data_IF_326473123513
#
_entry.id   IF_326473123513
#
_cell.length_a   1.000
_cell.length_b   1.000
_cell.length_c   1.000
_cell.angle_alpha   90.00
_cell.angle_beta   90.00
_cell.angle_gamma   90.00
#
_symmetry.space_group_name_H-M   'P 1'
#
loop_
_entity.id
_entity.type
_entity.pdbx_description
1 polymer ?
#
# COMPACT_ATOMS: atom_id res chain seq x y z
N UNK A 1 -17.33 4.86 -14.52
CA UNK A 1 -17.01 5.65 -13.21
C UNK A 1 -15.50 5.09 -12.30
N UNK A 2 -15.87 3.90 -11.62
CA UNK A 2 -14.42 2.92 -11.25
C UNK A 2 -15.02 1.84 -10.90
N UNK A 3 -13.84 1.14 -10.77
CA UNK A 3 -14.44 -0.59 -10.07
C UNK A 3 -12.84 -1.20 -9.44
N UNK A 4 -13.40 -1.92 -8.49
CA UNK A 4 -12.37 -2.20 -7.52
C UNK A 4 -12.02 -3.59 -7.07
N UNK A 5 -10.42 -3.93 -7.07
CA UNK A 5 -10.49 -5.41 -6.73
C UNK A 5 -9.20 -5.58 -5.39
N UNK A 6 -9.80 -6.50 -4.20
CA UNK A 6 -8.99 -6.57 -3.10
C UNK A 6 -8.15 -7.60 -3.84
N UNK A 7 -6.88 -7.66 -3.80
CA UNK A 7 -6.22 -8.89 -4.26
C UNK A 7 -6.39 -10.47 -3.57
N UNK A 8 -7.00 -11.57 -3.69
CA UNK A 8 -6.81 -12.83 -3.45
C UNK A 8 -8.20 -12.72 -2.19
N UNK A 9 -8.84 -11.80 -1.82
CA UNK A 9 -10.02 -11.33 -0.94
C UNK A 9 -11.15 -10.96 -1.71
N UNK A 10 -11.77 -10.28 -2.56
CA UNK A 10 -12.34 -10.26 -3.10
C UNK A 10 -12.80 -10.50 -4.63
N UNK A 11 -14.04 -10.58 -5.50
CA UNK A 11 -14.47 -10.20 -6.97
C UNK A 11 -13.92 -8.87 -7.08
N UNK A 12 -14.27 -8.40 -8.26
CA UNK A 12 -14.62 -6.83 -8.68
C UNK A 12 -15.85 -6.34 -8.21
N UNK A 13 -15.65 -5.83 -7.47
CA UNK A 13 -16.53 -4.32 -6.71
C UNK A 13 -16.62 -3.64 -8.01
N UNK A 14 -18.26 -2.92 -8.31
CA UNK A 14 -18.42 -1.66 -8.51
C UNK A 14 -19.01 -0.30 -7.60
N UNK A 15 -18.62 0.56 -7.91
CA UNK A 15 -19.30 1.67 -7.32
C UNK A 15 -20.52 1.72 -6.55
N UNK A 16 -21.72 0.70 -6.26
CA UNK A 16 -22.86 0.71 -5.97
C UNK A 16 -22.39 -0.13 -4.96
N UNK A 17 -20.98 -0.60 -4.10
CA UNK A 17 -20.62 -1.27 -2.98
C UNK A 17 -20.36 -0.01 -2.27
N UNK A 18 -20.06 1.23 -2.91
CA UNK A 18 -20.09 2.15 -1.75
C UNK A 18 -20.74 3.06 -1.31
N UNK A 19 -20.93 3.78 -0.40
CA UNK A 19 -21.46 5.33 0.24
C UNK A 19 -21.00 6.26 -0.63
N UNK A 20 -22.01 6.51 -1.27
CA UNK A 20 -22.08 8.31 -2.18
C UNK A 20 -21.69 9.19 -1.04
N UNK A 21 -21.24 10.20 -1.06
CA UNK A 21 -21.51 11.30 0.35
C UNK A 21 -21.58 12.44 -0.58
N UNK A 22 -21.01 12.62 -1.45
CA UNK A 22 -21.82 13.56 -2.33
C UNK A 22 -21.08 12.91 -4.48
N UNK A 23 -21.55 14.51 -4.95
CA UNK A 23 -21.30 13.91 -5.98
C UNK A 23 -19.64 13.37 -6.86
N UNK A 24 -18.47 13.64 -6.17
CA UNK A 24 -17.44 13.60 -6.58
C UNK A 24 -16.70 12.84 -5.36
N UNK A 25 -17.38 12.28 -4.18
CA UNK A 25 -16.81 11.09 -3.06
C UNK A 25 -17.37 10.10 -2.65
N UNK A 26 -16.67 9.14 -2.34
CA UNK A 26 -17.22 7.58 -2.56
C UNK A 26 -16.55 7.09 -0.84
N UNK A 27 -17.47 6.55 -0.38
CA UNK A 27 -16.34 5.64 0.85
C UNK A 27 -17.00 4.17 1.11
N UNK A 28 -15.87 3.44 1.20
CA UNK A 28 -16.40 2.05 1.30
C UNK A 28 -15.91 2.23 2.97
N UNK A 29 -16.58 1.08 3.94
CA UNK A 29 -16.71 0.88 5.33
C UNK A 29 -16.12 -0.67 4.95
N UNK A 30 -14.66 -0.56 5.40
CA UNK A 30 -13.95 -2.13 5.56
C UNK A 30 -14.27 -3.18 6.15
N UNK A 31 -15.21 -2.39 7.63
CA UNK A 31 -16.60 -3.62 8.15
C UNK A 31 -17.44 -4.36 6.34
N UNK A 32 -17.21 -4.12 5.57
CA UNK A 32 -18.09 -5.27 4.35
C UNK A 32 -17.20 -6.30 4.32
N UNK A 33 -15.42 -6.59 4.78
CA UNK A 33 -14.93 -7.41 5.09
C UNK A 33 -15.04 -8.30 5.98
N UNK A 34 -16.35 -9.19 6.07
CA UNK A 34 -16.48 -9.97 7.33
C UNK A 34 -15.59 -11.10 7.88
N UNK A 35 -14.91 -11.05 9.15
CA UNK A 35 -13.78 -11.81 9.48
C UNK A 35 -12.18 -11.56 9.06
N UNK A 36 -12.27 -10.15 8.38
CA UNK A 36 -10.75 -9.90 7.84
C UNK A 36 -10.25 -8.54 9.17
N UNK A 37 -9.26 -8.39 9.06
CA UNK A 37 -8.76 -7.13 9.99
C UNK A 37 -9.05 -6.43 8.92
N UNK A 38 -8.83 -5.31 8.69
CA UNK A 38 -8.71 -4.33 7.77
C UNK A 38 -6.61 -4.34 7.66
N UNK A 39 -6.43 -4.35 8.62
CA UNK A 39 -4.91 -3.95 8.49
C UNK A 39 -3.85 -4.69 7.59
N UNK A 40 -4.72 -6.09 7.45
CA UNK A 40 -4.29 -7.27 6.12
C UNK A 40 -4.60 -6.75 5.24
N UNK A 41 -5.29 -6.24 4.69
CA UNK A 41 -6.07 -5.52 3.46
C UNK A 41 -4.78 -4.44 2.97
N UNK A 42 -3.50 -5.01 2.60
CA UNK A 42 -2.75 -4.09 2.45
C UNK A 42 -2.51 -3.53 0.66
N UNK A 43 -3.41 -4.37 -0.43
CA UNK A 43 -3.52 -3.81 -1.56
C UNK A 43 -4.73 -3.58 -1.82
N UNK A 44 -5.02 -2.80 -3.39
CA UNK A 44 -6.01 -2.32 -3.85
C UNK A 44 -5.93 -2.14 -5.47
N UNK A 45 -6.58 -2.86 -6.35
CA UNK A 45 -6.35 -2.17 -7.87
C UNK A 45 -7.91 -1.50 -7.39
N UNK A 46 -7.59 -0.59 -7.79
CA UNK A 46 -8.76 0.54 -8.51
C UNK A 46 -8.40 0.69 -10.35
N UNK A 47 -9.85 0.40 -10.95
CA UNK A 47 -9.55 0.85 -12.62
C UNK A 47 -11.06 1.56 -12.85
N UNK A 48 -11.08 2.58 -14.09
CA UNK A 48 -12.23 2.62 -14.67
C UNK A 48 -12.72 2.24 -15.59
N UNK A 49 -14.15 1.90 -15.65
CA UNK A 49 -14.32 0.99 -16.19
C UNK A 49 -14.79 1.15 -17.52
N UNK A 50 -15.19 2.35 -17.82
CA UNK A 50 -15.02 2.91 -19.18
C UNK A 50 -14.50 4.12 -19.01
N UNK A 51 -14.06 4.34 -20.59
CA UNK A 51 -13.20 5.92 -20.96
C UNK A 51 -13.88 7.22 -21.20
N UNK A 52 -14.85 7.33 -20.75
CA UNK A 52 -16.01 8.19 -21.13
C UNK A 52 -16.49 9.21 -20.25
N UNK A 53 -16.01 8.54 -18.42
CA UNK A 53 -16.52 9.42 -17.91
C UNK A 53 -15.99 10.13 -16.38
N UNK A 54 -14.22 10.18 -17.14
CA UNK A 54 -13.23 11.51 -16.23
C UNK A 54 -12.95 12.20 -17.31
N UNK A 55 -12.77 13.75 -17.01
CA UNK A 55 -12.36 14.74 -17.62
C UNK A 55 -11.18 14.06 -17.68
N UNK A 56 -10.48 15.08 -18.63
CA UNK A 56 -8.93 14.75 -18.98
C UNK A 56 -8.08 15.73 -17.95
N UNK A 57 -8.74 16.31 -16.99
CA UNK A 57 -7.87 17.24 -16.01
C UNK A 57 -7.87 16.92 -14.91
N UNK A 58 -8.70 15.73 -14.22
CA UNK A 58 -9.17 15.05 -13.33
C UNK A 58 -8.60 13.80 -13.04
N UNK A 59 -8.56 13.40 -12.00
CA UNK A 59 -8.73 11.34 -11.34
C UNK A 59 -8.88 11.23 -10.06
N UNK A 60 -8.78 10.18 -9.92
CA UNK A 60 -9.81 9.27 -8.96
C UNK A 60 -8.46 8.88 -8.18
N UNK A 61 -8.40 9.81 -7.17
CA UNK A 61 -7.97 9.65 -6.17
C UNK A 61 -8.60 8.94 -4.47
N UNK A 62 -7.22 8.04 -4.34
CA UNK A 62 -7.44 6.71 -3.29
C UNK A 62 -6.69 7.26 -1.80
N UNK A 63 -8.25 6.85 -1.00
CA UNK A 63 -7.58 7.77 0.35
C UNK A 63 -7.81 6.27 1.75
N UNK A 64 -7.08 6.00 2.58
CA UNK A 64 -7.70 5.28 3.66
C UNK A 64 -7.45 6.10 5.08
N UNK A 65 -8.17 5.44 5.71
CA UNK A 65 -8.31 5.94 7.11
C UNK A 65 -8.25 4.54 8.42
N UNK A 66 -7.61 4.58 8.90
CA UNK A 66 -7.71 3.63 10.26
C UNK A 66 -9.01 4.02 11.28
N UNK A 67 -8.96 3.88 12.26
CA UNK A 67 -10.77 3.79 13.14
C UNK A 67 -9.62 4.99 13.74
N UNK A 68 -10.51 6.68 13.70
CA UNK A 68 -10.21 7.58 14.34
C UNK A 68 -8.73 8.65 14.12
N UNK A 69 -8.64 8.01 12.94
CA UNK A 69 -6.87 8.56 12.25
C UNK A 69 -7.65 9.70 11.06
N UNK A 70 -6.92 10.21 10.47
CA UNK A 70 -7.01 11.32 9.21
C UNK A 70 -6.71 10.36 7.96
N UNK A 71 -7.42 11.04 6.37
CA UNK A 71 -7.39 10.19 5.61
C UNK A 71 -5.84 10.48 5.20
N UNK A 72 -5.03 9.61 4.41
CA UNK A 72 -4.14 9.14 4.06
C UNK A 72 -3.98 8.52 2.65
N UNK A 73 -3.49 9.64 1.53
CA UNK A 73 -3.44 9.58 0.27
C UNK A 73 -2.38 8.45 -0.46
N UNK A 74 -3.05 6.96 -0.97
CA UNK A 74 -2.40 6.08 -1.51
C UNK A 74 -1.63 6.18 -2.64
N UNK A 75 -2.73 6.84 -3.54
CA UNK A 75 -2.73 7.19 -5.31
C UNK A 75 -3.67 7.40 -6.20
N UNK A 76 -3.56 7.66 -7.36
CA UNK A 76 -4.98 8.02 -7.99
C UNK A 76 -5.05 6.70 -9.33
N UNK A 77 -5.78 7.36 -10.27
CA UNK A 77 -6.05 6.54 -11.65
C UNK A 77 -6.78 7.79 -12.28
N UNK A 78 -6.08 7.99 -13.11
CA UNK A 78 -6.37 9.08 -14.45
C UNK A 78 -6.59 8.58 -16.03
N UNK A 79 -6.97 9.27 -17.09
CA UNK A 79 -7.34 8.47 -18.29
C UNK A 79 -6.01 7.89 -19.06
N UNK A 80 -4.91 8.76 -18.52
CA UNK A 80 -3.47 7.94 -18.94
C UNK A 80 -3.33 7.29 -18.23
N UNK A 81 -3.79 6.73 -17.31
CA UNK A 81 -3.37 5.36 -16.33
C UNK A 81 -4.68 5.10 -15.65
N UNK A 82 -5.39 4.44 -16.55
CA UNK A 82 -6.80 3.95 -16.40
C UNK A 82 -7.47 3.21 -15.07
N UNK A 83 -5.94 1.97 -14.87
CA UNK A 83 -5.95 1.35 -13.33
C UNK A 83 -4.47 1.31 -12.80
N UNK A 84 -4.42 1.36 -11.43
CA UNK A 84 -3.07 1.22 -10.68
C UNK A 84 -3.66 -0.31 -9.69
N UNK A 85 -2.92 -0.64 -9.35
CA UNK A 85 -2.49 -1.44 -8.00
C UNK A 85 -1.34 -0.84 -6.69
N UNK A 86 -2.57 -0.07 -5.84
CA UNK A 86 -2.39 0.86 -4.97
C UNK A 86 -2.03 0.00 -3.78
N UNK A 87 -0.92 0.37 -2.93
CA UNK A 87 -1.02 -0.13 -1.49
C UNK A 87 -1.24 0.69 -0.52
N UNK A 88 -2.02 0.19 0.23
CA UNK A 88 -2.75 0.81 1.43
C UNK A 88 -2.02 0.58 2.84
N UNK A 89 -1.13 1.62 3.05
CA UNK A 89 -0.36 2.00 4.22
C UNK A 89 -1.08 2.59 5.47
N UNK A 90 -1.57 1.56 5.93
CA UNK A 90 -3.27 1.94 7.19
C UNK A 90 -1.74 2.50 7.79
N UNK A 91 -2.51 4.07 8.50
CA UNK A 91 -1.88 4.23 9.59
C UNK A 91 -2.05 4.22 10.99
N UNK A 92 -1.60 4.80 11.79
CA UNK A 92 -1.60 4.15 13.63
C UNK A 92 -3.43 4.61 13.71
N UNK A 93 -4.25 3.85 14.30
CA UNK A 93 -5.62 3.87 14.61
C UNK A 93 -5.30 5.35 16.15
N UNK A 94 -6.58 6.57 15.92
CA UNK A 94 -6.17 7.52 16.18
C UNK A 94 -7.00 7.26 18.12
N UNK A 95 -6.11 8.03 18.72
CA UNK A 95 -6.91 8.06 20.20
C UNK A 95 -7.99 7.77 20.60
N UNK A 96 -9.06 8.46 19.71
CA UNK A 96 -10.46 8.62 19.88
C UNK A 96 -10.96 7.46 19.56
N UNK A 97 -10.59 6.34 18.10
CA UNK A 97 -10.73 4.84 17.97
C UNK A 97 -10.26 4.30 19.25
N UNK A 98 -9.55 4.28 19.62
CA UNK A 98 -9.26 3.47 21.11
C UNK A 98 -10.52 3.96 22.20
N UNK A 99 -11.34 5.15 22.67
CA UNK A 99 -12.46 5.57 23.62
C UNK A 99 -13.41 5.54 23.30
N UNK A 100 -13.96 5.17 21.57
CA UNK A 100 -15.36 5.29 21.36
C UNK A 100 -15.71 4.08 21.49
N UNK A 101 -15.90 3.35 22.56
CA UNK A 101 -16.47 1.85 22.84
C UNK A 101 -17.90 2.30 23.13
N UNK A 102 -18.39 3.48 24.24
CA UNK A 102 -18.98 4.01 24.49
C UNK A 102 -20.74 4.45 24.12
N UNK A 103 -20.12 4.59 22.67
CA UNK A 103 -21.96 5.14 21.92
C UNK A 103 -22.10 4.35 20.47
N UNK A 104 -21.83 2.66 20.66
CA UNK A 104 -22.65 1.64 20.09
C UNK A 104 -22.13 1.24 17.97
N UNK A 105 -21.33 3.11 17.83
CA UNK A 105 -21.22 2.97 16.89
C UNK A 105 -19.53 2.19 16.99
N UNK A 106 -19.09 1.22 16.05
CA UNK A 106 -17.99 0.72 15.92
C UNK A 106 -16.83 1.54 15.26
N UNK A 107 -16.01 2.67 15.20
CA UNK A 107 -15.26 3.67 14.53
C UNK A 107 -14.39 2.00 13.67
N UNK A 108 -14.67 2.30 12.45
CA UNK A 108 -14.33 1.18 11.62
C UNK A 108 -13.36 2.19 10.52
N UNK A 109 -12.17 1.25 9.81
CA UNK A 109 -11.67 2.01 9.17
C UNK A 109 -12.28 2.10 7.74
N UNK A 110 -11.53 3.26 6.81
CA UNK A 110 -12.63 3.66 5.67
C UNK A 110 -11.55 3.58 4.48
N UNK A 111 -11.83 3.13 3.32
CA UNK A 111 -10.88 4.09 1.66
C UNK A 111 -11.99 4.70 1.44
N UNK A 112 -11.74 5.72 1.00
CA UNK A 112 -12.10 6.95 0.59
C UNK A 112 -11.58 6.83 -0.83
N UNK A 113 -12.89 7.30 -1.87
CA UNK A 113 -12.54 7.42 -3.73
C UNK A 113 -13.20 9.14 -3.55
N UNK A 114 -12.25 9.79 -3.99
CA UNK A 114 -12.38 11.43 -4.85
C UNK A 114 -11.76 11.41 -5.95
N UNK A 115 -12.71 12.23 -6.79
CA UNK A 115 -12.78 13.26 -8.24
C UNK A 115 -11.49 14.91 -7.89
N UNK A 116 -10.34 14.51 -8.21
CA UNK A 116 -9.86 15.87 -8.19
C UNK A 116 -9.05 16.05 -9.42
N UNK A 117 -8.25 17.56 -9.00
CA UNK A 117 -7.47 18.11 -10.26
C UNK A 117 -6.26 17.06 -10.33
N UNK A 118 -6.09 16.51 -11.28
CA UNK A 118 -4.72 16.06 -11.76
C UNK A 118 -3.47 16.83 -11.16
N UNK A 119 -3.79 17.92 -11.67
CA UNK A 119 -2.28 19.19 -11.11
C UNK A 119 -2.36 19.27 -9.02
N UNK A 120 -3.64 19.10 -8.73
CA UNK A 120 -3.48 18.85 -7.17
C UNK A 120 -3.13 18.09 -6.69
N UNK A 121 -2.82 16.60 -7.12
CA UNK A 121 -2.22 15.12 -6.43
C UNK A 121 -1.07 15.23 -6.84
N UNK A 122 0.03 14.02 -5.75
CA UNK A 122 1.19 13.94 -5.88
C UNK A 122 1.53 13.80 -7.46
N UNK A 123 2.58 13.36 -7.64
CA UNK A 123 2.67 12.84 -9.50
C UNK A 123 2.67 11.39 -8.76
N UNK A 124 2.34 10.58 -9.64
CA UNK A 124 1.93 9.67 -9.66
C UNK A 124 3.31 8.51 -9.97
N UNK A 125 4.15 9.00 -10.94
CA UNK A 125 5.72 8.77 -11.52
C UNK A 125 6.24 8.72 -9.58
N UNK A 126 5.90 9.53 -8.92
CA UNK A 126 7.27 9.89 -8.12
C UNK A 126 7.17 8.86 -6.94
N UNK A 127 5.62 8.59 -6.74
CA UNK A 127 4.79 7.68 -5.30
C UNK A 127 5.51 6.22 -6.27
N UNK A 128 5.66 5.76 -7.52
CA UNK A 128 6.26 4.44 -7.82
C UNK A 128 8.27 4.67 -7.85
N UNK A 129 8.72 5.79 -7.70
CA UNK A 129 10.17 5.97 -7.87
C UNK A 129 10.18 5.67 -6.30
N UNK A 130 9.75 6.36 -5.31
CA UNK A 130 9.82 5.99 -3.79
C UNK A 130 9.74 4.89 -3.37
N UNK A 131 9.02 3.65 -4.06
CA UNK A 131 9.09 2.70 -3.84
C UNK A 131 9.83 1.91 -4.17
N UNK A 132 10.36 1.95 -5.52
CA UNK A 132 11.62 1.51 -6.00
C UNK A 132 13.56 2.07 -4.93
N UNK A 133 13.31 3.43 -4.76
CA UNK A 133 14.21 3.55 -3.91
C UNK A 133 14.27 2.90 -2.27
N UNK A 134 13.00 3.31 -1.90
CA UNK A 134 12.33 1.73 -0.32
C UNK A 134 12.99 0.68 -0.82
N UNK A 135 12.85 -0.07 -1.48
CA UNK A 135 13.12 -1.50 -2.02
C UNK A 135 13.99 -1.59 -1.82
N UNK A 136 15.16 -0.41 -2.67
CA UNK A 136 16.68 -0.90 -2.79
C UNK A 136 17.38 -0.38 -1.69
N UNK A 137 17.11 -0.03 -0.51
CA UNK A 137 17.29 0.61 0.63
C UNK A 137 17.19 -0.66 1.47
N UNK A 138 16.47 -1.37 1.51
CA UNK A 138 16.07 -2.62 2.53
C UNK A 138 16.78 -3.53 1.97
N UNK A 139 16.90 -3.70 0.58
CA UNK A 139 17.57 -5.01 -0.05
C UNK A 139 19.51 -4.59 0.51
N UNK A 140 19.98 -3.34 0.86
CA UNK A 140 21.18 -2.91 0.99
C UNK A 140 21.18 -3.01 2.80
N UNK A 141 20.19 -3.16 3.13
CA UNK A 141 20.05 -3.46 4.56
C UNK A 141 20.08 -4.81 5.12
N UNK A 142 19.39 -5.67 4.32
CA UNK A 142 19.23 -6.88 4.31
C UNK A 142 21.18 -7.70 4.31
N UNK A 143 21.45 -7.03 3.22
CA UNK A 143 22.77 -7.30 2.94
C UNK A 143 23.97 -7.13 3.51
N UNK A 144 23.82 -5.95 4.65
CA UNK A 144 24.26 -5.54 5.94
C UNK A 144 24.04 -6.22 6.97
N UNK A 145 23.15 -6.48 7.07
CA UNK A 145 22.91 -7.06 8.60
C UNK A 145 23.25 -9.08 8.22
N UNK A 146 22.98 -8.91 7.08
CA UNK A 146 24.29 -10.85 6.56
C UNK A 146 25.73 -10.51 6.87
N UNK A 147 26.35 -9.54 6.38
CA UNK A 147 27.59 -8.88 6.45
C UNK A 147 27.64 -9.44 8.22
N UNK A 148 26.91 -8.27 8.60
CA UNK A 148 27.04 -8.46 10.40
C UNK A 148 27.24 -10.05 11.15
N UNK A 149 26.55 -10.73 10.59
CA UNK A 149 26.58 -11.79 10.88
C UNK A 149 27.85 -12.86 10.71
N UNK A 150 28.73 -12.55 10.22
CA UNK A 150 29.82 -13.42 9.78
C UNK A 150 31.16 -12.50 10.43
N UNK A 151 31.27 -11.52 11.13
CA UNK A 151 32.02 -10.63 11.48
C UNK A 151 32.50 -11.25 12.74
N UNK A 152 33.85 -11.39 12.65
CA UNK A 152 34.93 -10.84 13.68
C UNK A 152 35.02 -9.15 13.72
N UNK A 153 34.75 -8.92 14.99
CA UNK A 153 35.26 -7.08 14.91
C UNK A 153 36.51 -6.97 15.32
N UNK A 154 37.53 -6.38 14.45
CA UNK A 154 38.19 -5.51 14.19
C UNK A 154 38.46 -4.19 14.28
N UNK A 155 38.35 -3.84 15.71
CA UNK A 155 38.56 -2.15 16.06
C UNK A 155 36.99 -1.66 15.59
N UNK A 156 36.74 -0.63 14.32
CA UNK A 156 36.14 -0.29 13.39
C UNK A 156 35.88 -0.45 11.79
N UNK A 157 36.32 -1.89 11.75
CA UNK A 157 36.13 -2.25 10.34
C UNK A 157 35.20 -3.56 10.35
N UNK A 158 34.69 -3.49 9.61
CA UNK A 158 33.55 -4.91 9.44
C UNK A 158 35.15 -5.97 8.37
N UNK A 159 35.55 -7.01 8.86
CA UNK A 159 36.22 -7.90 8.85
C UNK A 159 35.22 -9.34 7.75
N UNK A 160 35.04 -9.41 6.90
CA UNK A 160 34.15 -10.23 6.36
C UNK A 160 34.87 -11.20 4.94
N UNK A 161 34.69 -12.62 4.95
CA UNK A 161 35.29 -13.27 4.09
C UNK A 161 35.42 -12.70 2.40
N UNK A 162 35.94 -13.24 1.31
CA UNK A 162 36.13 -12.11 0.53
C UNK A 162 35.00 -12.82 -0.67
N UNK A 163 34.18 -14.01 -0.26
CA UNK A 163 33.35 -14.15 -0.80
C UNK A 163 32.09 -14.17 -0.19
N UNK A 164 31.46 -13.03 0.92
CA UNK A 164 30.62 -13.11 1.38
C UNK A 164 29.18 -12.71 0.55
N UNK A 165 29.60 -11.95 -0.09
CA UNK A 165 28.83 -11.47 -1.59
C UNK A 165 28.31 -12.29 -2.10
N UNK A 166 28.47 -13.46 -2.64
CA UNK A 166 28.51 -14.72 -3.29
C UNK A 166 27.40 -15.73 -2.70
N UNK A 167 28.21 -15.45 -1.30
CA UNK A 167 26.93 -16.52 -0.12
C UNK A 167 25.81 -15.71 0.26
N UNK A 168 25.59 -14.40 0.29
CA UNK A 168 24.86 -13.75 0.72
C UNK A 168 23.53 -13.62 -0.66
N UNK A 169 24.15 -14.00 -1.73
CA UNK A 169 23.43 -13.55 -3.31
C UNK A 169 22.56 -15.24 -3.42
N UNK A 170 23.52 -16.07 -3.01
CA UNK A 170 22.98 -17.35 -3.30
C UNK A 170 21.95 -17.95 -2.25
N UNK A 171 22.20 -17.36 -0.89
CA UNK A 171 20.97 -17.44 -0.19
C UNK A 171 19.69 -16.70 -0.16
N UNK A 172 19.63 -15.38 -0.58
CA UNK A 172 18.91 -15.02 -1.01
C UNK A 172 17.96 -15.31 -2.22
N UNK A 173 18.84 -15.91 -3.13
CA UNK A 173 17.87 -16.19 -4.43
C UNK A 173 17.46 -17.53 -4.27
N UNK A 174 17.77 -18.62 -3.25
CA UNK A 174 17.40 -19.60 -2.69
C UNK A 174 16.26 -19.59 -2.07
N UNK A 175 16.14 -18.30 -0.85
CA UNK A 175 14.97 -17.72 -0.06
C UNK A 175 13.94 -17.23 -1.09
N UNK A 176 14.28 -16.72 -1.86
CA UNK A 176 13.10 -16.23 -2.68
C UNK A 176 12.46 -16.53 -3.70
N UNK A 177 13.08 -18.45 -3.86
CA UNK A 177 12.62 -19.30 -5.14
C UNK A 177 11.17 -20.14 -3.91
N UNK A 178 12.37 -19.90 -2.80
CA UNK A 178 11.24 -21.01 -2.04
C UNK A 178 10.24 -20.50 -0.78
N UNK A 179 10.24 -19.19 -0.71
CA UNK A 179 9.13 -18.89 -0.87
C UNK A 179 8.94 -17.21 -1.24
N UNK A 180 7.62 -17.41 -2.12
CA UNK A 180 7.00 -16.47 -2.98
C UNK A 180 6.36 -15.07 -2.06
N UNK A 181 6.95 -14.89 -1.06
CA UNK A 181 6.13 -13.44 -0.23
C UNK A 181 7.77 -12.76 0.79
N UNK A 182 9.13 -13.78 0.36
CA UNK A 182 10.34 -13.12 0.94
C UNK A 182 10.10 -11.60 0.68
N UNK A 183 9.89 -11.59 -1.59
CA UNK A 183 10.41 -10.14 -1.72
C UNK A 183 9.39 -9.77 -1.68
N UNK A 184 8.23 -9.86 -1.78
CA UNK A 184 6.87 -8.77 -1.01
C UNK A 184 6.93 -7.98 0.24
N UNK A 185 7.87 -8.92 1.02
CA UNK A 185 8.73 -8.21 2.37
C UNK A 185 9.22 -7.08 2.02
N UNK A 186 10.37 -6.77 1.02
CA UNK A 186 11.00 -5.18 1.23
C UNK A 186 9.96 -4.58 -0.11
N UNK A 187 8.97 -4.54 -0.10
CA UNK A 187 8.00 -3.89 -0.99
C UNK A 187 7.25 -3.10 0.01
N UNK A 188 6.55 -4.09 1.77
CA UNK A 188 5.92 -3.15 1.97
C UNK A 188 6.59 -2.52 3.20
#
# INVERSE_FOLDING_TARGET
>A
MFGVVFPNRSFPIDISSFSQIDTFHWILDMNTFVGEAYDQIREMCIFLLNGFTLPPDKALAVYIQSPGSAFLFCGAVALSRPSAVLSLPWPEPGVAGQLQLTDGAVASAKIGVSVEDLSSLPSLDVVAEKRIEHLALKVGENLFNFMQSFCGVDGSRLVVPMDILDRWFKKFQEKAKRDPEYLKGFVL
#
